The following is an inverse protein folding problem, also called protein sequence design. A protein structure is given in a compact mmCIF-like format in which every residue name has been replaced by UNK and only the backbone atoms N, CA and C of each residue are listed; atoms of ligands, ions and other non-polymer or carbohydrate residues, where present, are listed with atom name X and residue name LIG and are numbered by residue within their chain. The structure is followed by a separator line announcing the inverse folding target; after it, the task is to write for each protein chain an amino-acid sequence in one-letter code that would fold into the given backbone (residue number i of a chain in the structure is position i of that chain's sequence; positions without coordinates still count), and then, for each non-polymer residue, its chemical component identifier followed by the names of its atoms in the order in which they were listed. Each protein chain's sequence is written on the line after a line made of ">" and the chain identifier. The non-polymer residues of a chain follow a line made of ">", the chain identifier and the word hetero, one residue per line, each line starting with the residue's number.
data_IF_131254691539
#
_entry.id   IF_131254691539
#
_cell.length_a   1.000
_cell.length_b   1.000
_cell.length_c   1.000
_cell.angle_alpha   90.00
_cell.angle_beta   90.00
_cell.angle_gamma   90.00
#
_symmetry.space_group_name_H-M   'P 1'
#
loop_
_entity.id
_entity.type
_entity.pdbx_description
1 polymer ?
#
# COMPACT_ATOMS: atom_id res chain seq x y z
N UNK A 1 35.01 49.21 -51.37
CA UNK A 1 34.62 47.56 -51.01
C UNK A 1 35.59 47.11 -49.80
N UNK A 2 34.98 46.96 -49.00
CA UNK A 2 35.27 46.86 -47.31
C UNK A 2 35.00 45.12 -47.17
N UNK A 3 35.89 44.28 -46.85
CA UNK A 3 35.84 42.54 -46.50
C UNK A 3 35.99 43.15 -44.91
N UNK A 4 34.48 42.85 -44.36
CA UNK A 4 35.11 42.22 -42.82
C UNK A 4 35.33 41.23 -42.31
N UNK A 5 36.37 40.92 -41.75
CA UNK A 5 37.03 39.47 -41.10
C UNK A 5 36.27 39.18 -40.12
N UNK A 6 35.66 38.08 -39.64
CA UNK A 6 34.83 37.19 -38.77
C UNK A 6 35.89 36.20 -38.27
N UNK A 7 36.23 36.56 -37.17
CA UNK A 7 37.45 36.33 -35.68
C UNK A 7 36.15 34.92 -35.81
N UNK A 8 36.88 33.70 -35.69
CA UNK A 8 36.60 32.66 -35.20
C UNK A 8 36.52 32.47 -34.15
N UNK A 9 35.52 32.36 -33.35
CA UNK A 9 35.39 32.29 -32.00
C UNK A 9 35.52 30.92 -31.71
N UNK A 10 36.75 30.22 -31.02
CA UNK A 10 36.91 28.80 -30.53
C UNK A 10 36.15 29.08 -29.13
N UNK A 11 35.33 27.27 -29.25
CA UNK A 11 34.39 27.65 -27.86
C UNK A 11 35.00 26.79 -26.65
N UNK A 12 35.53 27.66 -25.81
CA UNK A 12 35.39 27.30 -24.51
C UNK A 12 34.96 26.25 -23.89
N UNK A 13 35.70 25.24 -23.74
CA UNK A 13 35.15 24.11 -23.10
C UNK A 13 34.47 24.04 -21.91
N UNK A 14 33.54 23.84 -21.77
CA UNK A 14 32.33 23.36 -20.25
C UNK A 14 33.27 22.59 -19.42
N UNK A 15 33.41 22.40 -18.35
CA UNK A 15 33.82 21.68 -17.71
C UNK A 15 33.29 20.85 -17.47
N UNK A 16 33.63 19.61 -17.71
CA UNK A 16 33.50 18.28 -17.26
C UNK A 16 33.00 17.64 -16.29
N UNK A 17 31.69 17.67 -15.98
CA UNK A 17 31.33 17.25 -14.58
C UNK A 17 31.74 16.02 -14.07
N UNK A 18 32.64 15.52 -13.30
CA UNK A 18 32.73 14.87 -12.73
C UNK A 18 31.66 14.06 -12.90
N UNK A 19 31.69 12.41 -13.10
CA UNK A 19 29.98 11.44 -12.91
C UNK A 19 29.99 11.41 -11.40
N UNK A 20 29.06 11.36 -11.02
CA UNK A 20 28.48 10.76 -9.45
C UNK A 20 29.47 9.88 -9.16
N UNK A 21 30.02 10.70 -7.88
CA UNK A 21 30.85 9.43 -6.84
C UNK A 21 30.35 7.76 -7.04
N UNK A 22 30.55 6.90 -7.57
CA UNK A 22 29.93 5.57 -6.65
C UNK A 22 29.33 5.61 -5.42
N UNK A 23 28.14 5.46 -5.37
CA UNK A 23 27.29 5.39 -4.12
C UNK A 23 28.39 4.47 -3.14
N UNK A 24 28.68 4.34 -1.75
CA UNK A 24 29.33 3.28 -0.96
C UNK A 24 30.50 3.14 -1.22
N UNK A 25 31.54 4.06 -0.77
CA UNK A 25 32.94 3.58 -0.44
C UNK A 25 33.14 2.73 0.91
N UNK A 26 33.88 1.36 0.97
CA UNK A 26 34.42 1.08 2.26
C UNK A 26 34.67 1.86 3.38
N UNK A 27 34.59 2.80 3.44
CA UNK A 27 34.74 4.12 4.09
C UNK A 27 33.16 4.83 4.96
N UNK A 28 32.47 4.99 3.64
CA UNK A 28 31.15 5.37 4.18
C UNK A 28 30.23 4.00 4.50
N UNK A 29 30.41 2.95 4.01
CA UNK A 29 30.00 1.52 4.56
C UNK A 29 30.37 1.72 6.40
N UNK A 30 31.60 1.28 6.56
CA UNK A 30 31.87 1.73 7.96
C UNK A 30 31.25 3.33 8.63
N UNK A 31 31.84 4.08 8.18
CA UNK A 31 30.71 5.46 9.07
C UNK A 31 29.07 5.15 9.09
N UNK A 32 28.64 4.72 8.31
CA UNK A 32 26.97 3.92 7.69
C UNK A 32 26.67 3.19 9.34
N UNK A 33 27.79 2.28 9.35
CA UNK A 33 27.21 0.94 10.70
C UNK A 33 27.55 1.83 12.12
N UNK A 34 28.92 2.15 12.22
CA UNK A 34 29.05 3.17 13.30
C UNK A 34 27.83 4.17 13.76
N UNK A 35 27.07 5.09 12.29
CA UNK A 35 26.35 5.22 13.17
C UNK A 35 25.34 4.92 13.82
N UNK A 36 24.56 3.67 12.99
CA UNK A 36 23.45 3.18 13.60
C UNK A 36 23.72 2.39 14.42
N UNK A 37 25.23 1.64 14.97
CA UNK A 37 25.43 1.42 16.25
C UNK A 37 25.46 2.56 17.26
N UNK A 38 25.75 3.46 16.84
CA UNK A 38 25.46 5.28 18.10
C UNK A 38 24.01 5.55 18.06
N UNK A 39 22.97 4.96 17.15
CA UNK A 39 21.81 5.47 17.15
C UNK A 39 21.36 7.18 16.44
N UNK A 40 22.37 7.07 15.67
CA UNK A 40 22.72 8.57 15.07
C UNK A 40 22.36 8.33 13.61
N UNK A 41 21.43 8.97 12.88
CA UNK A 41 21.17 9.23 11.52
C UNK A 41 22.48 8.88 10.68
N UNK A 42 22.56 7.83 10.14
CA UNK A 42 23.54 7.18 9.25
C UNK A 42 23.82 8.39 8.01
N UNK A 43 22.97 9.42 7.64
CA UNK A 43 22.80 9.60 6.19
C UNK A 43 23.97 11.16 6.39
N UNK A 44 23.90 11.27 7.71
CA UNK A 44 24.63 12.57 8.42
C UNK A 44 25.90 12.09 8.88
N UNK A 45 26.41 10.84 8.92
CA UNK A 45 28.25 10.03 8.54
C UNK A 45 28.77 10.48 7.26
N UNK A 46 27.83 10.16 6.50
CA UNK A 46 28.48 9.99 5.38
C UNK A 46 29.15 11.53 4.71
N UNK A 47 28.85 12.61 5.19
CA UNK A 47 29.12 13.99 4.15
C UNK A 47 28.95 13.82 3.03
N UNK A 48 27.22 13.56 2.79
CA UNK A 48 26.97 13.45 1.50
C UNK A 48 26.71 14.98 2.04
N UNK A 49 26.53 15.90 0.91
CA UNK A 49 25.77 17.45 0.82
C UNK A 49 24.55 17.34 0.73
N UNK A 50 23.93 18.38 2.33
CA UNK A 50 22.63 18.26 2.10
C UNK A 50 22.21 18.66 0.46
N UNK A 51 20.98 18.19 -0.15
CA UNK A 51 20.77 18.69 -1.32
C UNK A 51 20.26 19.94 -1.44
N UNK A 52 20.14 20.96 0.07
CA UNK A 52 20.39 22.18 0.00
C UNK A 52 21.40 22.93 -0.20
N UNK A 53 22.83 22.30 -0.11
CA UNK A 53 23.89 23.17 -0.50
C UNK A 53 24.15 22.84 -1.82
N UNK A 54 23.31 22.40 -3.00
CA UNK A 54 23.19 22.32 -4.26
C UNK A 54 23.10 23.61 -5.07
N UNK A 55 23.47 24.36 -4.66
CA UNK A 55 23.12 25.93 -5.49
C UNK A 55 21.83 25.86 -6.67
N UNK A 56 22.27 25.47 -7.47
CA UNK A 56 21.55 25.05 -8.67
C UNK A 56 20.62 24.17 -8.76
N UNK A 57 20.11 23.23 -8.27
CA UNK A 57 19.17 22.11 -7.77
C UNK A 57 17.87 22.99 -7.18
N UNK A 58 18.10 23.81 -6.18
CA UNK A 58 16.85 24.07 -5.42
C UNK A 58 16.37 25.17 -6.05
N UNK A 59 16.77 25.82 -7.66
CA UNK A 59 15.75 26.37 -8.28
C UNK A 59 14.96 25.81 -9.61
N UNK A 60 14.95 24.36 -9.41
CA UNK A 60 14.22 23.42 -10.35
C UNK A 60 13.69 22.76 -10.08
N UNK A 61 13.97 21.80 -8.86
CA UNK A 61 14.06 20.50 -7.95
C UNK A 61 13.08 21.72 -6.38
N UNK A 62 12.48 20.46 -6.17
CA UNK A 62 12.07 20.28 -4.41
C UNK A 62 11.39 22.09 -4.21
N UNK A 63 10.91 23.18 -4.93
CA UNK A 63 10.68 24.26 -4.95
C UNK A 63 9.77 24.76 -3.71
N UNK A 64 8.52 23.36 -3.48
CA UNK A 64 7.83 23.52 -2.41
C UNK A 64 7.75 22.18 -1.97
N UNK A 65 9.04 21.74 -1.39
CA UNK A 65 9.52 20.88 -0.39
C UNK A 65 9.91 21.81 0.74
N UNK A 66 9.08 21.52 1.88
CA UNK A 66 10.06 21.95 3.29
C UNK A 66 10.95 21.55 3.42
N UNK A 67 10.45 20.15 3.87
CA UNK A 67 11.60 19.42 4.77
C UNK A 67 11.53 18.19 3.77
N UNK A 68 12.62 17.09 4.32
CA UNK A 68 12.33 15.63 4.06
C UNK A 68 13.13 14.73 4.94
N UNK A 69 11.92 13.98 6.10
CA UNK A 69 12.27 13.47 7.23
C UNK A 69 12.54 12.15 6.57
N UNK A 70 13.83 11.54 7.23
CA UNK A 70 14.06 10.27 6.87
C UNK A 70 12.75 9.20 7.39
N UNK A 71 12.23 8.44 7.11
CA UNK A 71 11.51 7.13 7.63
C UNK A 71 12.01 6.15 7.94
N UNK A 72 12.32 5.32 9.57
CA UNK A 72 12.40 4.15 9.51
C UNK A 72 12.53 3.06 8.34
N UNK A 73 13.75 1.95 7.48
CA UNK A 73 13.13 1.13 7.05
C UNK A 73 11.84 0.47 7.25
N UNK A 74 11.95 -0.43 6.10
CA UNK A 74 10.75 -1.01 6.00
C UNK A 74 11.20 -2.69 7.23
N UNK A 75 12.60 -3.05 7.30
CA UNK A 75 12.90 -3.71 7.50
C UNK A 75 13.56 -3.93 9.08
N UNK A 76 13.63 -1.99 9.63
CA UNK A 76 13.79 -1.84 10.80
C UNK A 76 12.26 -1.65 11.37
N UNK A 77 11.32 -2.00 11.34
CA UNK A 77 10.12 -1.48 11.64
C UNK A 77 9.67 -3.42 11.73
N UNK A 78 9.95 -3.63 10.50
CA UNK A 78 9.16 -5.64 11.16
C UNK A 78 10.64 -6.18 12.04
N UNK A 79 11.40 -5.33 12.00
CA UNK A 79 12.19 -6.13 13.16
C UNK A 79 11.85 -5.60 14.34
N UNK A 80 11.47 -4.33 14.75
CA UNK A 80 11.33 -3.82 15.91
C UNK A 80 10.25 -3.91 16.33
N UNK A 81 8.76 -4.59 15.51
CA UNK A 81 7.68 -5.57 16.23
C UNK A 81 7.51 -6.44 14.98
N UNK A 82 7.96 -7.71 14.90
CA UNK A 82 8.10 -8.69 14.68
C UNK A 82 6.70 -9.33 14.68
N UNK A 83 6.47 -10.46 13.83
CA UNK A 83 4.97 -11.07 13.93
C UNK A 83 5.70 -12.68 14.38
N UNK A 84 4.84 -12.42 15.59
CA UNK A 84 5.44 -14.10 16.11
C UNK A 84 4.72 -15.15 15.15
N UNK A 85 4.96 -16.67 15.53
CA UNK A 85 4.32 -17.88 14.62
C UNK A 85 3.13 -18.16 14.72
N UNK A 86 2.65 -17.74 15.84
CA UNK A 86 1.16 -17.43 15.68
C UNK A 86 0.00 -16.86 14.88
N UNK A 87 0.84 -15.51 14.89
CA UNK A 87 0.38 -14.29 13.94
C UNK A 87 0.60 -14.81 12.31
N UNK A 88 1.72 -15.09 11.92
CA UNK A 88 2.06 -15.65 10.72
C UNK A 88 1.06 -16.83 10.19
N UNK A 89 0.95 -17.45 11.00
CA UNK A 89 0.14 -18.61 10.98
C UNK A 89 -1.68 -18.27 10.10
N UNK A 90 -1.76 -17.58 11.75
CA UNK A 90 -3.20 -16.81 11.55
C UNK A 90 -3.32 -15.94 9.69
N UNK A 91 -2.10 -15.30 9.79
CA UNK A 91 -2.19 -14.25 8.36
C UNK A 91 -2.28 -15.73 7.28
N UNK A 92 -1.61 -16.54 7.26
CA UNK A 92 -1.05 -17.92 6.15
C UNK A 92 -2.34 -18.18 5.82
N UNK A 93 -3.24 -18.86 6.87
CA UNK A 93 -3.95 -20.01 6.46
C UNK A 93 -5.76 -18.92 6.68
N UNK A 94 -5.85 -17.68 6.84
CA UNK A 94 -6.59 -16.72 6.46
C UNK A 94 -6.68 -16.32 4.65
N UNK A 95 -6.00 -16.60 4.18
CA UNK A 95 -5.67 -15.83 2.81
C UNK A 95 -6.23 -17.20 2.09
N UNK A 96 -5.82 -18.06 2.54
CA UNK A 96 -6.46 -19.46 1.81
C UNK A 96 -7.76 -19.35 2.11
N UNK A 97 -8.58 -19.64 3.06
CA UNK A 97 -9.66 -19.30 3.81
C UNK A 97 -10.52 -18.43 2.99
N UNK A 98 -9.79 -17.12 2.82
CA UNK A 98 -10.39 -16.04 1.94
C UNK A 98 -10.67 -16.37 0.52
N UNK A 99 -9.59 -16.92 0.06
CA UNK A 99 -9.34 -17.41 -1.54
C UNK A 99 -10.47 -18.70 -1.69
N UNK A 100 -10.28 -19.37 -0.99
CA UNK A 100 -11.79 -20.67 -0.75
C UNK A 100 -13.34 -20.08 -1.02
N UNK A 101 -13.23 -19.13 0.05
CA UNK A 101 -14.30 -18.40 -0.30
C UNK A 101 -14.45 -17.53 -1.52
N UNK A 102 -13.92 -16.73 -2.05
CA UNK A 102 -13.70 -15.78 -3.39
C UNK A 102 -14.46 -17.18 -4.78
N UNK A 103 -13.26 -18.37 -4.42
CA UNK A 103 -13.44 -19.43 -5.68
C UNK A 103 -14.81 -20.20 -5.20
N UNK A 104 -15.39 -19.94 -4.38
CA UNK A 104 -16.65 -20.97 -3.95
C UNK A 104 -16.31 -22.39 -3.74
N UNK A 105 -15.24 -22.31 -3.12
CA UNK A 105 -14.47 -23.99 -2.25
C UNK A 105 -14.60 -24.02 -0.89
N UNK A 106 -15.15 -22.81 -0.41
CA UNK A 106 -15.62 -22.88 1.33
C UNK A 106 -17.39 -21.76 1.14
N UNK A 107 -18.09 -22.25 1.46
CA UNK A 107 -19.42 -22.18 1.64
C UNK A 107 -19.67 -21.07 2.69
N UNK A 108 -19.14 -20.81 3.43
CA UNK A 108 -18.91 -19.80 4.72
C UNK A 108 -18.77 -18.04 3.98
N UNK A 109 -20.25 -17.32 4.53
CA UNK A 109 -20.29 -16.01 4.29
C UNK A 109 -19.03 -15.43 4.43
N UNK A 110 -18.09 -14.90 3.56
CA UNK A 110 -16.96 -13.99 4.06
C UNK A 110 -17.42 -12.52 4.46
N UNK A 111 -16.81 -12.75 5.80
CA UNK A 111 -17.72 -11.10 6.50
C UNK A 111 -16.22 -10.22 6.48
N UNK A 112 -16.06 -8.83 6.06
CA UNK A 112 -15.07 -8.05 6.55
C UNK A 112 -15.53 -6.96 7.19
N UNK A 113 -15.70 -6.62 8.62
CA UNK A 113 -16.61 -5.85 9.24
C UNK A 113 -15.57 -5.43 10.04
N UNK A 114 -16.05 -3.97 10.56
CA UNK A 114 -15.39 -3.62 11.28
C UNK A 114 -15.27 -1.37 11.37
N UNK A 115 -14.28 -0.31 12.22
CA UNK A 115 -14.58 0.77 12.01
C UNK A 115 -14.28 1.11 10.50
N UNK A 116 -15.07 2.01 10.28
CA UNK A 116 -14.69 3.04 9.02
C UNK A 116 -12.98 3.31 9.02
N UNK A 117 -12.48 4.04 9.80
CA UNK A 117 -10.61 3.52 9.81
C UNK A 117 -10.43 4.12 11.24
N UNK A 118 -9.52 3.52 11.66
CA UNK A 118 -8.66 3.39 13.07
C UNK A 118 -7.99 4.41 12.99
N UNK A 119 -8.74 5.44 14.24
CA UNK A 119 -8.34 6.28 15.04
C UNK A 119 -7.63 6.48 16.31
N UNK A 120 -8.05 5.04 17.00
CA UNK A 120 -7.38 4.98 18.17
C UNK A 120 -7.20 3.23 18.25
N UNK A 121 -6.43 3.21 18.33
CA UNK A 121 -5.41 1.49 18.49
C UNK A 121 -6.66 0.89 19.80
N UNK A 122 -6.70 1.74 20.77
CA UNK A 122 -6.93 0.63 22.19
C UNK A 122 -8.88 0.90 21.57
N UNK A 123 -9.11 1.49 21.43
CA UNK A 123 -10.63 0.82 20.59
C UNK A 123 -10.88 -0.07 19.36
N UNK A 124 -9.90 -0.08 18.82
CA UNK A 124 -9.41 -0.57 17.73
C UNK A 124 -9.43 -2.17 18.40
N UNK A 125 -8.76 -2.13 19.01
CA UNK A 125 -8.33 -3.59 20.56
C UNK A 125 -9.60 -3.86 21.13
N UNK A 126 -10.36 -3.19 21.66
CA UNK A 126 -11.40 -3.59 22.23
C UNK A 126 -12.24 -3.90 21.39
N UNK A 127 -12.71 -3.64 20.01
CA UNK A 127 -13.53 -4.26 18.79
C UNK A 127 -13.11 -5.41 18.74
N UNK A 128 -11.68 -5.96 18.68
CA UNK A 128 -10.76 -7.05 18.02
C UNK A 128 -11.23 -8.12 19.14
N UNK A 129 -11.51 -7.42 20.31
CA UNK A 129 -11.47 -8.69 21.50
C UNK A 129 -12.89 -9.17 21.66
N UNK A 130 -14.02 -8.25 21.28
CA UNK A 130 -15.50 -8.58 21.05
C UNK A 130 -15.81 -9.22 19.84
N UNK A 131 -15.49 -8.60 18.55
CA UNK A 131 -15.24 -9.49 17.41
C UNK A 131 -14.50 -10.98 17.68
N UNK A 132 -14.03 -11.14 18.21
CA UNK A 132 -13.13 -12.69 18.53
C UNK A 132 -14.30 -13.61 18.96
N UNK A 133 -14.79 -13.34 19.59
CA UNK A 133 -16.26 -13.76 20.57
C UNK A 133 -17.12 -14.28 19.42
N UNK A 134 -17.11 -13.71 18.73
CA UNK A 134 -18.75 -13.47 17.45
C UNK A 134 -17.99 -14.76 16.86
N UNK A 135 -16.74 -14.61 16.07
CA UNK A 135 -16.27 -15.19 15.27
C UNK A 135 -16.10 -16.83 15.32
N UNK A 136 -15.69 -16.64 16.60
CA UNK A 136 -16.14 -18.54 17.59
C UNK A 136 -17.11 -18.94 17.62
N UNK A 137 -18.46 -18.35 17.63
CA UNK A 137 -19.34 -18.80 17.86
C UNK A 137 -20.16 -19.34 16.31
N UNK A 138 -19.28 -18.02 15.44
CA UNK A 138 -20.42 -18.23 13.97
C UNK A 138 -19.21 -18.83 12.64
N UNK A 139 -18.36 -19.25 13.40
CA UNK A 139 -17.13 -20.24 12.51
C UNK A 139 -17.51 -21.24 11.33
N UNK A 140 -18.47 -21.40 11.93
CA UNK A 140 -19.30 -22.83 11.00
C UNK A 140 -20.31 -21.84 9.69
N UNK A 141 -20.64 -20.78 9.95
CA UNK A 141 -21.48 -19.93 8.77
C UNK A 141 -20.58 -18.89 7.95
N UNK A 142 -19.60 -18.00 9.24
CA UNK A 142 -18.89 -16.65 8.66
C UNK A 142 -17.64 -17.53 8.92
N UNK A 143 -16.98 -16.86 7.44
CA UNK A 143 -15.56 -16.07 7.76
C UNK A 143 -15.44 -15.02 7.95
N UNK A 144 -15.11 -14.51 8.78
CA UNK A 144 -14.97 -12.94 9.89
C UNK A 144 -13.45 -12.37 9.55
N UNK A 145 -13.42 -11.58 9.21
CA UNK A 145 -12.14 -10.64 8.79
C UNK A 145 -12.01 -8.97 9.45
N UNK A 146 -11.14 -8.70 9.93
CA UNK A 146 -11.85 -7.79 10.54
C UNK A 146 -11.36 -6.55 9.84
N UNK A 147 -12.01 -5.55 9.44
CA UNK A 147 -11.31 -4.29 8.83
C UNK A 147 -10.46 -3.45 9.51
N UNK A 148 -9.47 -3.21 9.42
CA UNK A 148 -8.33 -2.13 10.45
C UNK A 148 -7.81 -1.22 8.88
N UNK A 149 -8.55 -0.40 9.11
CA UNK A 149 -7.81 1.04 7.67
C UNK A 149 -7.43 2.00 8.48
N UNK A 150 -6.34 2.43 8.13
CA UNK A 150 -4.96 3.09 8.57
C UNK A 150 -5.40 4.58 7.62
N UNK A 151 -5.83 4.43 6.36
CA UNK A 151 -5.42 5.28 5.30
C UNK A 151 -7.37 6.16 4.99
N UNK A 152 -7.11 6.97 4.47
CA UNK A 152 -8.29 7.30 4.05
C UNK A 152 -8.44 8.77 2.64
N UNK A 153 -8.48 8.10 1.76
CA UNK A 153 -8.46 9.12 0.52
C UNK A 153 -9.53 10.38 0.83
N UNK A 154 -9.39 11.39 0.38
CA UNK A 154 -10.07 12.41 1.10
C UNK A 154 -10.08 13.22 -0.41
N UNK A 155 -11.16 13.37 -0.71
CA UNK A 155 -11.68 14.44 -2.08
C UNK A 155 -11.32 15.73 -2.05
N UNK A 156 -11.26 16.58 -0.74
CA UNK A 156 -10.06 17.27 -0.81
C UNK A 156 -9.35 17.78 0.29
N UNK A 157 -9.50 18.24 1.54
CA UNK A 157 -9.08 18.42 2.30
C UNK A 157 -9.13 17.56 3.97
N UNK A 158 -8.64 16.99 4.64
CA UNK A 158 -8.96 16.34 6.10
C UNK A 158 -8.00 15.10 6.24
N UNK A 159 -8.33 14.85 7.54
CA UNK A 159 -7.10 14.32 8.31
C UNK A 159 -7.31 12.66 7.42
N UNK A 160 -5.85 12.29 7.59
CA UNK A 160 -5.20 11.46 5.95
C UNK A 160 -5.05 9.82 6.60
N UNK A 161 -5.92 9.81 8.05
CA UNK A 161 -5.31 8.40 8.68
C UNK A 161 -4.84 8.29 10.05
N UNK A 162 -4.52 7.05 10.13
CA UNK A 162 -3.70 6.74 11.37
C UNK A 162 -2.43 6.86 11.48
N UNK A 163 -1.95 6.38 10.04
CA UNK A 163 -0.04 6.32 9.63
C UNK A 163 -0.27 7.53 9.01
N UNK A 164 -0.72 8.96 8.78
CA UNK A 164 -0.33 10.10 8.25
C UNK A 164 -0.54 10.99 9.43
N UNK A 165 -1.50 10.93 10.41
CA UNK A 165 -1.28 11.89 11.46
C UNK A 165 -2.15 11.08 12.73
N UNK A 166 -1.04 10.06 13.65
CA UNK A 166 -1.77 9.61 14.70
C UNK A 166 -2.48 10.47 15.69
N UNK A 167 -1.90 11.45 16.07
CA UNK A 167 -2.52 12.29 17.12
C UNK A 167 -3.68 13.44 16.90
N UNK A 168 -4.08 13.34 15.54
CA UNK A 168 -4.83 14.10 14.49
C UNK A 168 -4.86 15.70 15.32
N UNK A 169 -3.86 16.30 15.08
CA UNK A 169 -3.60 17.34 15.45
C UNK A 169 -2.58 18.40 14.68
N UNK A 170 -2.43 17.63 13.18
CA UNK A 170 -1.42 18.13 12.47
C UNK A 170 -0.11 18.09 12.45
N UNK A 171 0.59 17.29 13.28
CA UNK A 171 1.89 17.36 13.26
C UNK A 171 2.42 16.35 12.41
N UNK A 172 1.43 15.09 11.94
CA UNK A 172 1.86 14.47 10.39
C UNK A 172 3.24 13.62 11.11
N UNK A 173 3.08 12.65 12.48
CA UNK A 173 4.29 12.03 12.64
C UNK A 173 3.92 10.94 11.65
N UNK A 174 4.73 10.90 11.03
CA UNK A 174 4.50 9.37 10.16
C UNK A 174 5.26 8.30 10.78
N UNK A 175 6.25 8.17 11.54
CA UNK A 175 7.07 7.55 11.70
C UNK A 175 6.40 6.89 12.74
N UNK A 176 5.39 7.60 14.19
CA UNK A 176 4.74 7.01 15.15
C UNK A 176 3.23 6.35 14.73
N UNK A 177 2.81 6.80 13.54
CA UNK A 177 1.96 6.42 12.67
C UNK A 177 1.77 4.68 12.07
N UNK A 178 3.34 4.63 11.35
CA UNK A 178 3.68 3.19 11.28
C UNK A 178 3.43 2.54 11.93
N UNK A 179 4.49 2.64 12.80
CA UNK A 179 4.59 1.92 14.59
C UNK A 179 3.35 1.70 14.63
N UNK A 180 2.14 2.64 15.10
CA UNK A 180 1.15 2.21 15.57
C UNK A 180 0.14 1.50 14.65
N UNK A 181 0.16 1.61 13.50
CA UNK A 181 -0.58 0.67 12.52
C UNK A 181 -0.41 -0.64 12.84
N UNK A 182 1.35 -0.71 12.77
CA UNK A 182 1.44 -2.65 12.62
C UNK A 182 1.44 -2.94 14.17
N UNK A 183 1.59 -2.32 15.10
CA UNK A 183 1.39 -2.81 16.64
C UNK A 183 -0.06 -2.99 16.53
N UNK A 184 -1.09 -2.25 16.11
CA UNK A 184 -2.67 -2.45 15.80
C UNK A 184 -2.61 -3.78 15.04
N UNK A 185 -1.91 -3.62 13.90
CA UNK A 185 -2.19 -5.28 13.63
C UNK A 185 -1.74 -6.88 14.47
N UNK A 186 -0.87 -6.59 15.04
CA UNK A 186 -0.52 -7.59 16.27
C UNK A 186 -1.38 -7.92 16.75
N UNK A 187 -1.54 -6.76 17.46
CA UNK A 187 -2.97 -6.95 18.73
C UNK A 187 -3.96 -7.68 17.90
N UNK A 188 -4.63 -6.99 16.46
CA UNK A 188 -5.64 -7.84 16.46
C UNK A 188 -5.29 -9.37 15.76
N UNK A 189 -4.17 -9.66 15.71
CA UNK A 189 -3.69 -11.75 15.31
C UNK A 189 -3.70 -11.84 16.71
N UNK A 190 -3.46 -11.46 17.31
CA UNK A 190 -3.21 -11.26 18.97
C UNK A 190 -4.65 -11.91 19.25
N UNK A 191 -5.91 -11.35 19.01
CA UNK A 191 -6.92 -11.86 19.06
C UNK A 191 -7.77 -12.89 18.53
N UNK A 192 -7.03 -13.78 17.68
CA UNK A 192 -6.94 -14.74 16.39
C UNK A 192 -7.53 -14.37 15.50
N UNK A 193 -7.81 -13.25 15.12
CA UNK A 193 -8.56 -12.42 14.06
C UNK A 193 -7.80 -11.98 12.62
N UNK A 194 -8.45 -12.12 11.71
CA UNK A 194 -7.33 -11.70 10.34
C UNK A 194 -7.70 -10.48 10.02
N UNK A 195 -6.94 -9.90 9.76
CA UNK A 195 -6.92 -8.07 9.26
C UNK A 195 -7.13 -8.06 7.57
N UNK A 196 -7.78 -6.83 7.40
CA UNK A 196 -8.27 -6.26 6.09
C UNK A 196 -7.74 -5.31 6.22
N UNK A 197 -7.03 -4.42 5.14
CA UNK A 197 -7.25 -2.71 5.17
C UNK A 197 -7.42 -2.20 3.62
N UNK A 198 -7.38 -0.89 3.21
CA UNK A 198 -7.25 -0.42 2.22
C UNK A 198 -5.60 0.02 1.81
N UNK A 199 -4.87 -0.27 1.14
CA UNK A 199 -3.88 0.75 0.50
C UNK A 199 -4.09 1.74 -0.53
N UNK A 200 -3.56 2.81 0.30
CA UNK A 200 -3.91 3.98 -0.68
C UNK A 200 -2.41 4.50 -0.83
N UNK A 201 -1.31 4.38 -0.28
CA UNK A 201 0.18 5.00 0.08
C UNK A 201 0.50 3.22 -0.70
N UNK A 202 1.34 3.90 -1.91
CA UNK A 202 2.06 2.71 -3.18
C UNK A 202 3.40 2.19 -1.87
N UNK A 203 3.86 3.06 -1.27
CA UNK A 203 4.60 2.14 0.08
C UNK A 203 4.68 1.53 1.10
N UNK A 204 3.45 2.05 1.80
CA UNK A 204 2.79 1.87 3.09
C UNK A 204 2.70 -0.25 3.08
N UNK A 205 2.69 -0.67 2.18
CA UNK A 205 2.34 -2.35 2.08
C UNK A 205 3.66 -2.70 2.67
N UNK A 206 5.05 -2.08 2.40
CA UNK A 206 6.28 -2.98 2.64
C UNK A 206 6.39 -3.06 4.29
N UNK A 207 5.64 -1.93 4.63
CA UNK A 207 5.94 -1.73 6.60
C UNK A 207 4.52 -2.77 7.19
N UNK A 208 3.54 -3.09 6.39
CA UNK A 208 2.37 -3.85 7.23
C UNK A 208 1.64 -5.24 6.49
N UNK A 209 1.93 -5.37 4.94
CA UNK A 209 1.35 -6.27 4.16
C UNK A 209 1.64 -7.54 4.69
N UNK A 210 2.81 -7.81 5.78
CA UNK A 210 3.16 -9.25 6.36
C UNK A 210 1.52 -9.37 7.20
N UNK A 211 1.33 -8.37 7.66
CA UNK A 211 0.52 -8.74 8.91
C UNK A 211 -1.37 -8.64 8.51
N UNK A 212 -1.39 -8.89 7.32
CA UNK A 212 -2.99 -8.34 6.51
C UNK A 212 -2.67 -9.77 5.73
N UNK A 213 -4.30 -9.88 5.60
CA UNK A 213 -5.01 -11.02 5.04
C UNK A 213 -6.26 -10.74 3.29
N UNK A 214 -6.47 -9.53 3.19
CA UNK A 214 -7.67 -9.26 2.77
C UNK A 214 -7.34 -7.58 2.23
N UNK A 215 -7.09 -7.47 1.07
CA UNK A 215 -6.85 -5.96 0.80
C UNK A 215 -7.64 -5.37 0.08
N UNK A 216 -7.91 -3.89 -0.14
CA UNK A 216 -8.75 -3.06 -0.81
C UNK A 216 -8.23 -2.46 -1.36
N UNK A 217 -8.60 -2.04 -2.75
CA UNK A 217 -8.42 -0.82 -3.69
C UNK A 217 -9.28 -0.13 -4.09
N UNK A 218 -9.39 1.06 -3.71
CA UNK A 218 -10.81 2.55 -3.37
C UNK A 218 -10.91 2.92 -4.96
N UNK A 219 -12.28 3.03 -4.77
CA UNK A 219 -13.23 3.80 -6.15
C UNK A 219 -12.41 4.87 -6.76
N UNK A 220 -11.47 5.39 -5.92
CA UNK A 220 -10.42 6.46 -6.78
C UNK A 220 -9.12 5.98 -6.99
N UNK A 221 -8.72 5.03 -6.60
CA UNK A 221 -7.45 4.59 -7.02
C UNK A 221 -7.30 3.13 -7.98
N UNK A 222 -9.00 2.79 -8.01
CA UNK A 222 -9.04 1.78 -9.22
C UNK A 222 -8.39 1.92 -10.32
N UNK A 223 -8.54 3.01 -11.11
CA UNK A 223 -7.98 3.39 -12.24
C UNK A 223 -6.74 3.73 -12.08
N UNK A 224 -5.92 3.92 -11.01
CA UNK A 224 -4.68 4.17 -11.25
C UNK A 224 -4.01 2.85 -11.61
N UNK A 225 -2.80 3.29 -12.37
CA UNK A 225 -1.47 2.33 -12.93
C UNK A 225 -0.96 1.97 -11.44
N UNK A 226 -0.17 2.69 -10.58
CA UNK A 226 0.58 2.13 -9.39
C UNK A 226 0.08 1.51 -8.51
N UNK A 227 -1.36 1.59 -8.44
CA UNK A 227 -2.28 0.71 -7.74
C UNK A 227 -2.38 -0.85 -8.48
N UNK A 228 -2.82 -0.54 -9.88
CA UNK A 228 -2.58 -2.21 -10.21
C UNK A 228 -1.73 -2.88 -10.33
N UNK A 229 -0.42 -2.18 -10.64
CA UNK A 229 0.83 -2.78 -10.24
C UNK A 229 1.12 -3.16 -8.66
N UNK A 230 0.90 -2.71 -7.65
CA UNK A 230 1.11 -2.68 -6.28
C UNK A 230 0.28 -3.95 -6.17
N UNK A 231 -1.04 -3.74 -6.77
CA UNK A 231 -1.90 -5.47 -6.63
C UNK A 231 -1.26 -6.25 -6.98
N UNK A 232 -0.87 -6.07 -8.01
CA UNK A 232 0.08 -7.50 -8.50
C UNK A 232 0.86 -8.35 -8.08
N UNK A 233 1.57 -7.81 -7.17
CA UNK A 233 2.64 -8.35 -5.92
C UNK A 233 1.95 -8.53 -4.83
N UNK A 234 1.10 -8.23 -4.45
CA UNK A 234 0.98 -8.38 -2.96
C UNK A 234 0.19 -10.38 -2.94
N UNK A 235 0.38 -10.72 -1.38
CA UNK A 235 0.44 -12.01 -1.15
C UNK A 235 -0.81 -12.56 -0.63
N UNK A 236 -2.31 -11.52 -1.21
CA UNK A 236 -3.25 -11.89 -0.19
C UNK A 236 -4.34 -11.64 -1.35
N UNK A 237 -5.72 -11.71 -1.44
CA UNK A 237 -6.57 -11.31 -2.31
C UNK A 237 -6.87 -9.99 -2.49
N UNK A 238 -7.00 -9.04 -3.35
CA UNK A 238 -7.12 -7.66 -3.52
C UNK A 238 -8.49 -7.09 -3.79
N UNK A 239 -9.83 -6.86 -2.98
CA UNK A 239 -10.40 -5.90 -3.63
C UNK A 239 -10.54 -5.06 -4.50
N UNK A 240 -10.91 -4.66 -5.61
CA UNK A 240 -10.73 -3.33 -6.60
C UNK A 240 -12.38 -2.79 -6.41
N UNK A 241 -12.61 -1.94 -5.57
CA UNK A 241 -14.23 -1.13 -5.82
C UNK A 241 -14.59 -0.73 -6.88
N UNK A 242 -15.79 -0.53 -7.30
CA UNK A 242 -16.15 0.10 -8.40
C UNK A 242 -16.04 1.73 -8.52
N UNK A 243 -16.14 2.20 -9.83
CA UNK A 243 -15.53 3.89 -9.45
C UNK A 243 -17.26 4.01 -8.96
N UNK A 244 -16.95 5.97 -8.62
CA UNK A 244 -17.53 6.67 -8.02
C UNK A 244 -19.25 6.78 -8.98
N UNK A 245 -19.11 6.60 -10.11
CA UNK A 245 -20.44 6.90 -10.90
C UNK A 245 -20.86 5.42 -11.00
N UNK A 246 -20.68 4.28 -10.18
CA UNK A 246 -20.71 3.25 -10.75
C UNK A 246 -20.44 2.13 -11.60
N UNK A 247 -19.39 2.81 -12.55
CA UNK A 247 -19.04 1.97 -13.41
C UNK A 247 -18.44 0.44 -12.68
N UNK A 248 -18.50 -0.29 -13.10
CA UNK A 248 -17.89 -1.80 -12.82
C UNK A 248 -16.36 -2.24 -13.67
N UNK A 249 -16.50 -1.73 -14.53
CA UNK A 249 -15.34 -1.75 -15.61
C UNK A 249 -14.59 -1.38 -15.35
N UNK A 250 -14.05 -0.68 -14.67
CA UNK A 250 -13.05 -0.04 -14.28
C UNK A 250 -11.92 -0.65 -12.90
N UNK A 251 -12.86 -1.37 -12.18
CA UNK A 251 -12.50 -2.23 -11.20
C UNK A 251 -12.13 -3.86 -11.79
N UNK A 252 -13.23 -3.93 -12.83
CA UNK A 252 -12.60 -5.51 -13.85
C UNK A 252 -11.36 -5.31 -14.50
N UNK A 253 -11.36 -4.07 -15.23
CA UNK A 253 -10.19 -3.69 -15.72
C UNK A 253 -8.60 -3.79 -14.71
N UNK A 254 -8.95 -2.97 -13.54
CA UNK A 254 -7.87 -3.50 -12.38
C UNK A 254 -7.58 -4.84 -12.03
N UNK A 255 -8.68 -5.68 -11.97
CA UNK A 255 -8.42 -7.52 -12.01
C UNK A 255 -7.77 -8.01 -12.85
N UNK A 256 -8.00 -7.63 -13.73
CA UNK A 256 -7.60 -7.84 -15.04
C UNK A 256 -5.76 -7.95 -15.01
N UNK A 257 -5.51 -5.97 -14.81
CA UNK A 257 -4.00 -5.59 -15.22
C UNK A 257 -3.51 -6.40 -13.64
N UNK A 258 -3.91 -6.42 -12.69
CA UNK A 258 -3.21 -6.86 -11.84
C UNK A 258 -2.75 -8.60 -11.85
N UNK A 259 -3.75 -9.32 -12.04
CA UNK A 259 -3.78 -10.35 -12.40
C UNK A 259 -2.52 -11.03 -13.73
N UNK A 260 -1.34 -9.41 -14.38
CA UNK A 260 -0.90 -10.36 -15.21
C UNK A 260 0.82 -9.22 -14.77
N UNK A 261 2.10 -10.05 -14.98
CA UNK A 261 3.40 -9.58 -15.08
C UNK A 261 3.47 -7.97 -14.98
N UNK A 262 4.04 -7.85 -13.92
CA UNK A 262 4.41 -6.33 -14.14
C UNK A 262 5.98 -6.51 -13.58
N UNK A 263 6.63 -4.81 -14.10
CA UNK A 263 7.77 -4.55 -13.62
C UNK A 263 7.51 -2.63 -13.35
N UNK A 264 8.00 -2.13 -12.16
CA UNK A 264 7.75 -1.30 -11.35
C UNK A 264 8.49 -0.91 -10.68
N UNK A 265 8.46 0.71 -10.65
CA UNK A 265 9.09 1.13 -9.74
C UNK A 265 8.84 1.29 -8.30
N UNK A 266 9.44 0.94 -7.79
CA UNK A 266 9.00 0.55 -5.79
C UNK A 266 10.47 0.55 -4.95
N UNK A 267 10.19 0.14 -3.39
CA UNK A 267 11.17 -0.01 -2.54
C UNK A 267 11.25 -1.31 -2.04
N UNK A 268 12.90 -1.42 -1.53
CA UNK A 268 12.88 -2.89 -1.07
C UNK A 268 12.87 -2.47 0.53
N UNK A 269 13.33 -3.66 0.68
CA UNK A 269 13.14 -3.73 2.77
C UNK A 269 13.99 -2.86 3.12
N UNK A 270 14.84 -2.49 2.46
CA UNK A 270 16.11 -1.42 3.03
C UNK A 270 15.56 -0.08 2.52
N UNK A 271 14.47 0.29 2.09
CA UNK A 271 14.08 2.00 1.35
C UNK A 271 14.86 1.72 0.58
N UNK A 272 14.96 1.37 -0.11
CA UNK A 272 16.08 1.84 -1.31
C UNK A 272 15.21 1.93 -2.58
N UNK A 273 15.25 2.93 -3.53
CA UNK A 273 14.52 2.70 -4.79
C UNK A 273 15.09 1.17 -5.67
N UNK A 274 14.21 0.52 -6.12
CA UNK A 274 14.57 -0.79 -7.11
C UNK A 274 13.61 -0.79 -8.24
N UNK A 275 13.74 -1.68 -8.89
CA UNK A 275 12.64 -2.47 -9.93
C UNK A 275 11.81 -3.34 -9.09
N UNK A 276 10.88 -3.64 -9.11
CA UNK A 276 9.67 -4.57 -8.74
C UNK A 276 9.57 -5.89 -9.96
N UNK A 277 9.59 -6.85 -9.88
CA UNK A 277 9.09 -7.57 -10.88
C UNK A 277 8.26 -8.49 -10.28
N UNK A 278 6.84 -8.78 -10.78
CA UNK A 278 5.48 -9.12 -10.08
C UNK A 278 5.42 -10.53 -11.41
N UNK A 279 4.74 -11.68 -10.24
CA UNK A 279 4.02 -12.43 -11.11
C UNK A 279 2.64 -12.77 -11.11
N UNK A 280 2.08 -11.40 -11.13
CA UNK A 280 0.41 -10.91 -10.87
C UNK A 280 0.00 -11.70 -9.58
N UNK A 281 -1.40 -11.32 -9.59
CA UNK A 281 -2.52 -11.82 -8.53
C UNK A 281 -3.75 -11.96 -9.25
N UNK A 282 -3.82 -13.07 -8.85
CA UNK A 282 -4.82 -13.82 -9.71
C UNK A 282 -6.03 -13.29 -8.65
N UNK A 283 -6.05 -13.45 -7.69
CA UNK A 283 -7.05 -13.72 -6.76
C UNK A 283 -7.90 -12.03 -6.33
N UNK A 284 -7.66 -11.21 -7.26
CA UNK A 284 -7.91 -10.18 -7.35
C UNK A 284 -9.54 -10.11 -8.09
N UNK A 285 -10.64 -9.06 -7.17
CA UNK A 285 -11.60 -9.44 -7.53
C UNK A 285 -12.55 -8.30 -7.29
N UNK A 286 -13.86 -8.01 -7.79
CA UNK A 286 -14.59 -6.44 -7.35
C UNK A 286 -15.26 -6.60 -6.32
N UNK A 287 -15.29 -5.56 -5.64
CA UNK A 287 -16.63 -4.82 -5.27
C UNK A 287 -16.88 -3.98 -5.23
N UNK A 288 -18.35 -4.42 -4.66
CA UNK A 288 -19.63 -3.65 -4.97
C UNK A 288 -19.82 -2.00 -4.08
N UNK A 289 -19.60 -1.10 -4.50
CA UNK A 289 -19.76 -0.04 -3.07
C UNK A 289 -20.58 1.16 -3.48
N UNK A 290 -21.76 0.82 -4.64
CA UNK A 290 -22.59 1.85 -4.79
C UNK A 290 -22.04 3.11 -6.01
N UNK A 291 -23.15 3.51 -5.88
CA UNK A 291 -22.31 5.17 -6.87
C UNK A 291 -23.53 6.72 -6.36
N UNK A 292 -23.11 7.56 -7.11
CA UNK A 292 -23.91 8.81 -7.03
C UNK A 292 -25.10 8.91 -6.98
N UNK A 293 -25.56 7.86 -7.81
CA UNK A 293 -27.45 7.35 -8.17
C UNK A 293 -27.91 6.16 -7.15
N UNK A 294 -27.08 5.75 -6.43
CA UNK A 294 -27.57 4.78 -5.15
C UNK A 294 -26.86 3.78 -5.09
N UNK A 295 -27.33 2.58 -4.29
CA UNK A 295 -26.41 1.07 -4.03
C UNK A 295 -26.89 0.12 -5.23
N UNK A 296 -25.76 -0.47 -5.71
CA UNK A 296 -25.39 -1.81 -6.28
C UNK A 296 -25.43 -3.24 -5.80
N UNK A 297 -26.22 -3.56 -4.64
CA UNK A 297 -26.11 -4.58 -4.23
C UNK A 297 -27.70 -5.60 -4.44
N UNK A 298 -28.39 -5.05 -5.20
CA UNK A 298 -29.69 -5.61 -5.54
C UNK A 298 -28.83 -6.99 -6.50
N UNK A 299 -29.51 -8.17 -7.05
CA UNK A 299 -29.75 -9.35 -7.60
C UNK A 299 -29.46 -8.83 -9.28
N UNK A 300 -30.07 -7.92 -9.83
CA UNK A 300 -29.79 -7.39 -11.08
C UNK A 300 -28.52 -6.75 -11.05
N UNK A 301 -28.01 -5.46 -10.18
CA UNK A 301 -26.71 -5.24 -10.09
C UNK A 301 -25.33 -6.06 -10.20
N UNK A 302 -26.04 -7.27 -9.20
CA UNK A 302 -24.33 -8.29 -8.83
C UNK A 302 -24.59 -8.79 -10.18
N UNK A 303 -25.96 -9.20 -11.10
CA UNK A 303 -25.44 -9.75 -12.58
C UNK A 303 -25.18 -9.65 -13.21
N UNK A 304 -25.38 -8.04 -13.80
CA UNK A 304 -24.72 -7.57 -14.50
C UNK A 304 -22.96 -7.09 -14.31
N UNK A 305 -22.46 -7.13 -12.91
CA UNK A 305 -21.50 -6.87 -12.63
C UNK A 305 -21.14 -8.40 -12.83
N UNK A 306 -21.27 -9.13 -12.67
CA UNK A 306 -20.48 -10.49 -12.73
C UNK A 306 -20.50 -11.18 -13.91
N UNK A 307 -21.77 -10.27 -14.78
CA UNK A 307 -21.66 -10.92 -16.29
C UNK A 307 -20.36 -10.19 -16.95
N UNK A 308 -20.44 -8.70 -16.64
CA UNK A 308 -19.02 -7.97 -17.11
C UNK A 308 -17.58 -8.47 -16.98
N UNK A 309 -18.13 -8.83 -15.46
CA UNK A 309 -16.60 -9.84 -15.08
C UNK A 309 -16.26 -11.22 -16.02
N UNK A 310 -17.65 -11.78 -16.24
CA UNK A 310 -16.87 -13.30 -16.94
C UNK A 310 -16.84 -12.95 -18.53
N UNK A 311 -16.81 -12.07 -18.92
CA UNK A 311 -16.58 -11.33 -20.38
C UNK A 311 -15.05 -11.18 -20.84
N UNK A 312 -14.81 -10.52 -19.64
CA UNK A 312 -13.29 -10.18 -19.50
C UNK A 312 -11.99 -10.86 -18.93
N UNK A 313 -12.69 -11.72 -17.97
CA UNK A 313 -11.77 -12.30 -17.25
C UNK A 313 -11.61 -13.89 -17.50
N UNK A 314 -9.97 -14.16 -17.34
CA UNK A 314 -10.30 -15.67 -17.51
C UNK A 314 -11.46 -16.39 -16.50
N UNK A 315 -11.80 -17.54 -16.68
CA UNK A 315 -12.40 -18.28 -15.96
C UNK A 315 -11.99 -18.90 -14.69
N UNK A 316 -10.95 -19.02 -15.00
CA UNK A 316 -9.70 -19.52 -13.52
C UNK A 316 -9.53 -18.54 -12.26
N UNK A 317 -9.68 -17.32 -12.70
CA UNK A 317 -9.88 -15.94 -12.12
C UNK A 317 -10.83 -16.24 -10.73
N UNK A 318 -10.21 -15.79 -9.82
CA UNK A 318 -11.12 -15.28 -8.73
C UNK A 318 -12.04 -14.18 -8.66
N UNK A 319 -12.13 -13.42 -9.72
CA UNK A 319 -13.14 -12.42 -9.99
C UNK A 319 -14.32 -13.29 -10.75
N UNK A 320 -14.32 -14.29 -11.41
CA UNK A 320 -15.44 -14.82 -12.05
C UNK A 320 -16.24 -15.97 -11.18
N UNK A 321 -15.71 -15.60 -10.04
CA UNK A 321 -16.66 -16.81 -9.22
C UNK A 321 -17.48 -16.02 -7.83
N UNK A 322 -17.08 -14.90 -7.43
CA UNK A 322 -17.48 -14.29 -6.31
C UNK A 322 -16.69 -12.62 -6.70
N UNK A 323 -17.70 -11.51 -5.55
CA UNK A 323 -17.82 -10.67 -5.59
C UNK A 323 -17.84 -10.26 -3.94
N UNK A 324 -17.31 -9.01 -3.88
CA UNK A 324 -17.71 -8.42 -2.69
C UNK A 324 -18.67 -7.33 -2.48
N UNK A 325 -19.57 -6.89 -1.40
CA UNK A 325 -20.65 -6.23 -1.63
C UNK A 325 -20.07 -5.32 -0.19
N UNK A 326 -19.76 -4.09 -0.54
CA UNK A 326 -19.34 -2.89 0.37
C UNK A 326 -20.71 -2.47 1.10
N UNK A 327 -21.32 -2.67 1.63
CA UNK A 327 -22.17 -2.34 2.56
C UNK A 327 -22.06 -0.61 3.70
N UNK A 328 -21.16 0.02 3.64
CA UNK A 328 -20.53 0.61 4.29
C UNK A 328 -20.92 2.27 3.85
#
# INVERSE_FOLDING_TARGET
>A
MQQQNMGERTPQGTPRHAGPKPLNTPEELRAIRQAMDEGKNPLLATGVPRWEDQVGVSRIINRRVLELEPLPTPAQVLAELPLDSAAQEIVAYSRDEIRACLYGQDDRLLVIVGPCSVHDPNAALDYAHRLSKVMKETEGELLIVMRVYFEKPRTTVGWKGLINDPDIDGSHNIRKGLLLARKTLIGVLGEGLAAATEFLEPTSPQFISDAVSWGAIGARNTESQVHRQLASGMSMPIGFKNATDGSVKAAVNGCYASAQQHTFFGIDHMGRACAVETLGNPDCHVVLRGSIHGPNYDTASVRRAMDDVRAMMPAESAATHGLIIDCS
#
